data_IF_684159319982
#
_entry.id   IF_684159319982
#
_cell.length_a   1.000
_cell.length_b   1.000
_cell.length_c   1.000
_cell.angle_alpha   90.00
_cell.angle_beta   90.00
_cell.angle_gamma   90.00
#
_symmetry.space_group_name_H-M   'P 1'
#
loop_
_entity.id
_entity.type
_entity.pdbx_description
1 polymer ?
#
# COMPACT_ATOMS: atom_id res chain seq x y z
N UNK A 1 32.93 45.02 21.71
CA UNK A 1 34.27 44.86 20.88
C UNK A 1 33.96 43.45 20.12
N UNK A 2 34.12 43.76 19.35
CA UNK A 2 34.82 43.91 18.05
C UNK A 2 34.21 42.55 17.57
N UNK A 3 33.75 42.24 16.18
CA UNK A 3 33.66 41.66 14.81
C UNK A 3 35.28 41.82 14.52
N UNK A 4 35.78 41.34 13.26
CA UNK A 4 35.22 41.37 11.82
C UNK A 4 34.97 39.91 11.14
N UNK A 5 34.44 39.71 10.26
CA UNK A 5 34.54 40.33 8.71
C UNK A 5 35.42 39.27 8.11
N UNK A 6 35.16 38.38 7.20
CA UNK A 6 35.82 39.00 5.33
C UNK A 6 35.35 37.48 4.64
N UNK A 7 34.79 36.90 3.82
CA UNK A 7 34.55 36.98 2.70
C UNK A 7 35.42 36.19 1.68
N UNK A 8 34.85 35.66 1.07
CA UNK A 8 34.11 35.75 -0.64
C UNK A 8 35.57 35.09 -1.38
N UNK A 9 35.02 34.51 -2.79
CA UNK A 9 35.29 34.45 -3.81
C UNK A 9 35.22 33.20 -4.69
N UNK A 10 33.98 33.34 -5.29
CA UNK A 10 34.16 33.55 -7.02
C UNK A 10 35.48 32.18 -7.46
N UNK A 11 34.39 31.59 -8.53
CA UNK A 11 34.37 31.85 -9.90
C UNK A 11 34.89 30.54 -10.59
N UNK A 12 34.14 30.01 -11.37
CA UNK A 12 33.94 29.22 -12.74
C UNK A 12 32.84 28.56 -13.79
N UNK A 13 32.90 28.99 -14.35
CA UNK A 13 32.06 29.41 -15.83
C UNK A 13 33.15 28.43 -16.81
N UNK A 14 32.58 27.38 -17.57
CA UNK A 14 32.37 27.41 -18.77
C UNK A 14 31.58 26.33 -19.06
N UNK A 15 30.38 26.71 -19.79
CA UNK A 15 30.54 27.19 -21.46
C UNK A 15 30.70 25.44 -22.58
N UNK A 16 29.86 25.36 -23.13
CA UNK A 16 29.27 25.20 -24.40
C UNK A 16 29.94 23.57 -24.66
N UNK A 17 29.09 22.73 -25.44
CA UNK A 17 29.45 23.16 -26.55
C UNK A 17 28.22 21.73 -27.14
N UNK A 18 27.26 22.30 -28.08
CA UNK A 18 26.76 21.46 -29.04
C UNK A 18 27.00 21.01 -30.27
N UNK A 19 26.59 19.49 -30.57
CA UNK A 19 27.28 19.02 -32.17
C UNK A 19 25.87 18.43 -32.40
N UNK A 20 25.07 18.96 -33.58
CA UNK A 20 24.27 17.92 -34.22
C UNK A 20 25.49 18.02 -35.68
N UNK A 21 25.51 17.00 -36.34
CA UNK A 21 24.70 16.77 -37.77
C UNK A 21 24.19 15.29 -38.17
N UNK A 22 23.70 15.15 -38.87
CA UNK A 22 22.99 15.42 -40.12
C UNK A 22 22.43 14.09 -40.82
N UNK A 23 21.69 14.64 -41.78
CA UNK A 23 20.73 13.47 -42.67
C UNK A 23 21.13 12.91 -43.23
N UNK A 24 21.01 11.60 -43.42
CA UNK A 24 21.06 10.94 -44.73
C UNK A 24 19.64 10.35 -45.19
N UNK A 25 18.98 10.70 -46.42
CA UNK A 25 18.21 9.62 -47.16
C UNK A 25 18.68 8.94 -47.84
N UNK A 26 18.40 7.79 -48.25
CA UNK A 26 17.64 7.15 -49.36
C UNK A 26 16.68 5.95 -49.36
N UNK A 27 15.88 5.88 -50.06
CA UNK A 27 15.16 5.93 -51.10
C UNK A 27 14.88 4.44 -51.71
N UNK A 28 13.82 3.79 -51.39
CA UNK A 28 13.67 2.76 -52.95
C UNK A 28 13.55 1.63 -52.98
N UNK A 29 12.81 0.40 -52.65
CA UNK A 29 12.85 -1.28 -52.80
C UNK A 29 11.57 -1.71 -52.84
N UNK A 30 10.59 -1.75 -53.91
CA UNK A 30 9.78 -2.76 -53.80
C UNK A 30 10.05 -4.22 -54.06
N UNK A 31 9.27 -4.86 -53.05
CA UNK A 31 8.91 -6.34 -54.06
C UNK A 31 8.08 -6.67 -53.42
N UNK A 32 6.91 -7.09 -53.80
CA UNK A 32 5.81 -8.28 -53.41
C UNK A 32 5.89 -9.50 -53.67
N UNK A 33 5.86 -9.99 -52.61
CA UNK A 33 5.10 -11.54 -52.79
C UNK A 33 4.33 -11.74 -51.16
N UNK A 34 3.21 -11.87 -51.34
CA UNK A 34 1.76 -12.65 -50.84
C UNK A 34 2.36 -13.96 -50.50
N UNK A 35 2.04 -14.00 -48.88
CA UNK A 35 2.26 -15.37 -48.57
C UNK A 35 1.32 -15.42 -47.35
N UNK A 36 -0.05 -15.58 -47.22
CA UNK A 36 -1.22 -15.82 -46.46
C UNK A 36 -0.63 -17.08 -45.67
N UNK A 37 -0.65 -16.40 -44.05
CA UNK A 37 0.08 -17.35 -42.87
C UNK A 37 -1.25 -16.76 -42.31
N UNK A 38 -1.77 -17.60 -41.74
CA UNK A 38 -3.15 -17.61 -40.51
C UNK A 38 -2.95 -16.68 -39.11
N UNK A 39 -3.72 -16.44 -39.03
CA UNK A 39 -3.40 -15.94 -37.62
C UNK A 39 -3.55 -16.35 -36.37
N UNK A 40 -2.36 -16.97 -36.10
CA UNK A 40 -2.32 -17.63 -34.92
C UNK A 40 -3.31 -16.69 -33.95
N UNK A 41 -3.91 -17.17 -33.52
CA UNK A 41 -5.12 -17.17 -32.28
C UNK A 41 -4.68 -17.00 -30.74
N UNK A 42 -4.03 -15.69 -30.55
CA UNK A 42 -3.82 -15.16 -29.33
C UNK A 42 -4.85 -15.29 -28.51
N UNK A 43 -4.95 -16.38 -28.00
CA UNK A 43 -5.89 -16.92 -26.73
C UNK A 43 -5.20 -16.24 -25.87
N UNK A 44 -6.34 -15.20 -25.56
CA UNK A 44 -6.13 -13.97 -24.34
C UNK A 44 -6.35 -15.12 -23.35
N UNK A 45 -6.01 -15.41 -22.68
CA UNK A 45 -5.71 -16.27 -21.25
C UNK A 45 -6.79 -15.06 -20.45
N UNK A 46 -8.01 -15.77 -20.36
CA UNK A 46 -9.23 -15.36 -19.42
C UNK A 46 -8.31 -15.78 -18.29
N UNK A 47 -7.76 -14.80 -17.60
CA UNK A 47 -7.13 -14.53 -16.43
C UNK A 47 -8.63 -14.92 -15.09
N UNK A 48 -8.90 -15.94 -14.95
CA UNK A 48 -9.95 -16.13 -14.32
C UNK A 48 -9.99 -15.38 -13.23
N UNK A 49 -10.56 -13.38 -13.39
CA UNK A 49 -11.21 -12.93 -12.39
C UNK A 49 -12.00 -13.86 -11.20
N UNK A 50 -11.15 -14.32 -10.50
CA UNK A 50 -11.33 -13.82 -8.99
C UNK A 50 -12.67 -13.14 -8.72
N UNK A 51 -13.87 -13.40 -8.13
CA UNK A 51 -15.08 -12.56 -8.03
C UNK A 51 -14.47 -11.54 -7.13
N UNK A 52 -14.78 -10.07 -7.34
CA UNK A 52 -13.87 -9.12 -7.19
C UNK A 52 -14.32 -9.22 -5.68
N UNK A 53 -14.20 -9.47 -4.55
CA UNK A 53 -14.91 -9.45 -2.78
C UNK A 53 -14.66 -8.18 -2.98
N UNK A 54 -16.45 -7.39 -2.78
CA UNK A 54 -16.58 -6.34 -2.58
C UNK A 54 -15.68 -5.83 -1.52
N UNK A 55 -14.74 -4.75 -1.65
CA UNK A 55 -13.98 -4.57 -0.18
C UNK A 55 -14.83 -3.45 0.21
N UNK A 56 -15.57 -3.25 1.47
CA UNK A 56 -16.33 -2.55 2.16
C UNK A 56 -15.50 -2.00 2.99
N UNK A 57 -14.24 -1.14 2.65
CA UNK A 57 -13.18 -0.68 3.57
C UNK A 57 -14.10 0.23 4.74
N UNK A 58 -15.20 0.67 4.20
CA UNK A 58 -16.39 1.37 5.51
C UNK A 58 -16.71 0.84 6.52
N UNK A 59 -17.44 -0.88 6.19
CA UNK A 59 -17.22 -1.28 7.37
C UNK A 59 -16.29 -2.02 7.93
N UNK A 60 -15.05 -2.37 7.81
CA UNK A 60 -14.07 -2.89 8.04
C UNK A 60 -13.65 -1.82 9.26
N UNK A 61 -13.16 -0.35 8.62
CA UNK A 61 -13.02 0.76 9.56
C UNK A 61 -13.79 1.32 10.72
N UNK A 62 -15.10 0.94 10.34
CA UNK A 62 -15.86 1.28 11.83
C UNK A 62 -16.27 0.10 12.48
N UNK A 63 -15.89 -0.81 12.32
CA UNK A 63 -15.63 -2.27 12.92
C UNK A 63 -14.50 -2.13 14.00
N UNK A 64 -13.48 -1.56 13.40
CA UNK A 64 -12.39 -0.86 14.45
C UNK A 64 -12.47 0.11 15.25
N UNK A 65 -13.85 0.77 15.17
CA UNK A 65 -13.99 1.80 15.55
C UNK A 65 -13.32 3.16 15.37
N UNK A 66 -12.27 3.03 14.05
CA UNK A 66 -11.73 3.98 13.53
C UNK A 66 -11.69 5.42 12.65
N UNK A 67 -11.61 6.18 12.76
CA UNK A 67 -11.61 7.32 11.59
C UNK A 67 -10.98 7.05 10.50
N UNK A 68 -10.92 7.81 9.57
CA UNK A 68 -10.24 7.15 8.28
C UNK A 68 -8.76 7.91 8.22
N UNK A 69 -8.53 8.74 8.76
CA UNK A 69 -6.69 9.07 8.82
C UNK A 69 -6.12 8.03 9.86
N UNK A 70 -6.68 7.47 10.60
CA UNK A 70 -5.72 6.33 11.75
C UNK A 70 -5.92 5.03 11.02
N UNK A 71 -7.40 4.69 10.19
CA UNK A 71 -7.28 3.59 9.25
C UNK A 71 -6.85 3.55 8.09
N UNK A 72 -6.36 4.86 7.81
CA UNK A 72 -5.30 4.80 6.66
C UNK A 72 -3.70 4.43 6.97
N UNK A 73 -3.57 5.18 8.32
CA UNK A 73 -2.38 4.63 8.46
C UNK A 73 -2.26 3.52 8.80
N UNK A 74 -3.20 2.68 9.37
CA UNK A 74 -3.37 0.82 9.24
C UNK A 74 -2.98 0.46 7.94
N UNK A 75 -3.97 0.86 7.20
CA UNK A 75 -3.92 0.03 5.93
C UNK A 75 -2.83 1.07 5.13
N UNK A 76 -1.40 1.79 5.68
CA UNK A 76 -0.63 2.09 4.76
C UNK A 76 -1.28 3.21 3.76
N UNK A 77 -2.12 4.04 3.90
CA UNK A 77 -2.67 4.94 2.72
C UNK A 77 -3.02 6.08 3.38
N UNK A 78 -3.45 7.33 2.08
CA UNK A 78 -3.72 8.76 2.63
C UNK A 78 -5.38 8.76 3.58
N UNK A 79 -5.66 9.55 3.86
CA UNK A 79 -7.54 9.62 4.36
C UNK A 79 -8.32 9.78 3.13
N UNK A 80 -7.18 10.42 2.03
CA UNK A 80 -8.41 11.09 0.68
C UNK A 80 -8.23 9.60 0.16
N UNK A 81 -7.50 9.33 -0.21
CA UNK A 81 -7.38 7.57 -0.40
C UNK A 81 -8.69 6.68 -0.39
N UNK A 82 -8.46 6.74 1.05
CA UNK A 82 -9.44 6.15 1.71
C UNK A 82 -11.00 6.57 1.58
N UNK A 83 -11.31 8.22 1.59
CA UNK A 83 -12.56 8.51 1.37
C UNK A 83 -12.65 7.95 -0.62
N UNK A 84 -12.50 8.10 -1.39
CA UNK A 84 -12.20 7.74 -2.27
C UNK A 84 -12.66 6.28 -2.29
N UNK A 85 -12.20 5.46 -1.81
CA UNK A 85 -12.50 3.68 -1.59
C UNK A 85 -13.90 3.56 -1.38
N UNK A 86 -14.11 4.58 -0.23
CA UNK A 86 -15.86 4.31 0.54
C UNK A 86 -17.01 5.00 -0.82
N UNK A 87 -16.46 5.97 -0.86
CA UNK A 87 -17.49 6.85 -1.58
C UNK A 87 -17.48 6.61 -2.94
N UNK A 88 -16.46 6.51 -4.12
CA UNK A 88 -16.59 6.39 -5.49
C UNK A 88 -16.31 5.09 -6.42
N UNK A 89 -16.89 4.35 -5.47
CA UNK A 89 -16.03 2.28 -5.96
C UNK A 89 -14.80 3.01 -6.30
N UNK A 90 -13.82 3.37 -6.26
CA UNK A 90 -12.42 3.04 -6.43
C UNK A 90 -11.87 1.88 -5.85
N UNK A 91 -11.26 1.43 -6.47
CA UNK A 91 -10.87 0.08 -6.32
C UNK A 91 -9.26 0.04 -5.64
N UNK A 92 -9.05 -0.65 -4.47
CA UNK A 92 -8.38 -0.71 -3.98
C UNK A 92 -6.82 -1.50 -4.63
N UNK A 93 -5.63 -1.49 -4.87
CA UNK A 93 -4.62 -2.08 -5.48
C UNK A 93 -4.15 -3.17 -4.80
N UNK A 94 -3.61 -4.06 -5.04
CA UNK A 94 -3.21 -5.47 -4.90
C UNK A 94 -2.72 -5.21 -3.58
N UNK A 95 -1.68 -4.31 -3.25
CA UNK A 95 -1.07 -4.33 -1.91
C UNK A 95 -2.25 -3.69 -0.77
N UNK A 96 -2.93 -2.76 -1.25
CA UNK A 96 -4.38 -2.34 -0.13
C UNK A 96 -4.89 -3.55 -0.21
N UNK A 97 -5.49 -4.55 -0.70
CA UNK A 97 -5.86 -5.20 -1.06
C UNK A 97 -5.69 -6.74 0.02
N UNK A 98 -4.32 -6.44 0.08
CA UNK A 98 -3.58 -7.53 0.62
C UNK A 98 -4.06 -7.03 1.85
N UNK A 99 -3.09 -6.35 2.54
CA UNK A 99 -3.33 -5.41 3.67
C UNK A 99 -4.61 -5.33 4.30
N UNK A 100 -5.72 -5.11 3.40
CA UNK A 100 -7.07 -4.75 4.25
C UNK A 100 -7.65 -6.48 4.60
N UNK A 101 -7.33 -7.89 3.52
CA UNK A 101 -7.48 -9.01 4.59
C UNK A 101 -6.58 -9.34 5.73
N UNK A 102 -5.78 -8.66 5.84
CA UNK A 102 -4.97 -9.19 6.64
C UNK A 102 -5.56 -8.55 8.10
N UNK A 103 -6.02 -7.42 7.86
CA UNK A 103 -6.63 -6.99 8.98
C UNK A 103 -8.07 -7.11 9.04
N UNK A 104 -9.12 -7.85 8.46
CA UNK A 104 -10.30 -8.02 7.84
C UNK A 104 -10.37 -9.33 9.26
N UNK A 105 -8.83 -10.72 8.44
CA UNK A 105 -8.37 -11.77 9.29
C UNK A 105 -8.23 -11.19 10.63
N UNK A 106 -7.75 -10.53 10.95
CA UNK A 106 -7.21 -10.14 12.19
C UNK A 106 -8.70 -10.08 13.47
N UNK A 107 -9.67 -8.98 12.64
CA UNK A 107 -10.24 -8.58 13.21
C UNK A 107 -11.33 -9.57 13.81
N UNK A 108 -11.57 -10.86 12.70
CA UNK A 108 -12.64 -11.95 12.85
C UNK A 108 -11.72 -12.96 13.70
N UNK A 109 -10.29 -12.81 14.11
CA UNK A 109 -9.55 -14.33 15.10
C UNK A 109 -9.92 -13.24 16.37
N UNK A 110 -10.07 -11.83 16.08
CA UNK A 110 -9.84 -10.73 17.94
C UNK A 110 -11.40 -11.20 18.45
N UNK A 111 -12.50 -11.02 17.88
CA UNK A 111 -13.50 -11.11 17.64
C UNK A 111 -14.13 -12.61 18.20
N UNK A 112 -13.16 -13.73 17.98
CA UNK A 112 -13.56 -14.87 18.85
C UNK A 112 -12.87 -14.81 20.25
N UNK A 113 -12.03 -14.18 20.73
CA UNK A 113 -11.57 -13.99 21.96
C UNK A 113 -12.22 -12.51 22.60
N UNK A 114 -12.17 -11.26 21.72
CA UNK A 114 -12.51 -10.18 22.61
C UNK A 114 -14.34 -9.93 21.84
N UNK A 115 -15.48 -9.95 22.99
CA UNK A 115 -16.80 -8.80 22.06
C UNK A 115 -16.62 -8.19 20.72
N UNK A 116 -17.06 -8.18 19.38
CA UNK A 116 -16.82 -7.21 19.05
C UNK A 116 -17.09 -5.76 18.83
N UNK A 117 -18.15 -5.53 20.28
CA UNK A 117 -18.16 -3.93 20.91
C UNK A 117 -16.60 -3.44 21.48
N UNK A 118 -16.08 -4.30 22.18
CA UNK A 118 -14.60 -3.57 22.76
C UNK A 118 -13.83 -4.05 22.29
N UNK A 119 -13.60 -4.47 20.94
CA UNK A 119 -12.07 -4.21 20.27
C UNK A 119 -12.06 -2.79 19.76
N UNK A 120 -12.93 -1.80 19.80
CA UNK A 120 -12.12 -0.74 19.27
C UNK A 120 -11.24 0.20 20.82
N UNK A 121 -12.31 -0.06 21.89
CA UNK A 121 -12.24 0.34 23.04
C UNK A 121 -9.97 -0.65 23.49
N UNK A 122 -10.33 -2.05 23.41
CA UNK A 122 -8.80 -2.61 23.33
C UNK A 122 -8.01 -2.33 22.26
N UNK A 123 -7.97 -1.67 21.29
CA UNK A 123 -6.92 -1.23 20.28
C UNK A 123 -6.55 -0.12 20.67
N UNK A 124 -7.51 0.36 21.27
CA UNK A 124 -7.17 1.83 22.13
C UNK A 124 -6.02 2.00 23.45
N UNK A 125 -6.25 0.50 24.11
CA UNK A 125 -5.49 0.55 25.45
C UNK A 125 -3.98 -0.04 25.20
N UNK A 126 -3.27 0.47 26.18
CA UNK A 126 -2.07 -0.20 25.98
C UNK A 126 -2.15 -1.38 26.80
N UNK A 127 -1.21 -2.40 25.82
CA UNK A 127 -1.12 -3.85 26.76
C UNK A 127 0.06 -4.64 26.97
N UNK A 128 0.57 -4.98 28.18
CA UNK A 128 1.70 -5.05 28.31
C UNK A 128 2.20 -6.46 27.34
N UNK A 129 1.76 -7.58 26.63
CA UNK A 129 1.84 -7.83 25.93
C UNK A 129 2.53 -7.55 24.77
N UNK A 130 2.52 -6.21 24.46
CA UNK A 130 3.19 -5.08 23.37
C UNK A 130 4.25 -4.03 23.76
N UNK A 131 4.65 -4.81 25.35
CA UNK A 131 5.80 -3.63 26.00
C UNK A 131 5.12 -2.30 26.10
N UNK A 132 3.77 -2.10 26.56
CA UNK A 132 3.00 -1.07 26.86
C UNK A 132 2.39 -0.10 25.79
N UNK A 133 2.80 -0.84 24.42
CA UNK A 133 1.89 0.01 23.22
C UNK A 133 1.06 -0.33 23.43
N UNK A 134 -0.21 0.68 22.51
CA UNK A 134 -1.50 0.49 22.13
C UNK A 134 -1.52 -1.15 21.06
N UNK A 135 -2.09 -1.66 21.21
CA UNK A 135 -2.23 -2.50 19.77
C UNK A 135 -2.57 -2.21 18.49
N UNK A 136 -3.18 -0.90 18.11
CA UNK A 136 -3.29 -0.03 16.78
C UNK A 136 -1.77 0.59 16.48
N UNK A 137 -1.44 1.02 17.43
CA UNK A 137 0.23 1.20 17.36
C UNK A 137 0.93 0.29 16.85
N UNK A 138 0.94 -0.75 17.14
CA UNK A 138 1.54 -2.21 17.18
C UNK A 138 1.15 -2.69 15.30
N UNK A 139 0.28 -2.04 15.34
CA UNK A 139 -0.42 -2.73 13.74
C UNK A 139 0.24 -1.51 12.70
N UNK A 140 -0.17 0.04 12.75
CA UNK A 140 0.94 0.72 12.39
C UNK A 140 2.37 0.93 12.43
N UNK A 141 2.62 0.40 13.44
CA UNK A 141 4.45 0.61 12.93
C UNK A 141 4.60 -1.14 12.41
N UNK A 142 3.49 -2.17 11.79
CA UNK A 142 4.07 -2.86 10.73
C UNK A 142 4.04 -4.08 11.84
N UNK A 143 4.27 -4.47 12.92
CA UNK A 143 4.40 -5.52 13.82
C UNK A 143 3.35 -6.16 14.50
N UNK A 144 2.48 -6.09 12.93
CA UNK A 144 0.93 -7.16 13.09
C UNK A 144 1.35 -8.75 13.95
N UNK A 145 2.79 -9.35 13.23
CA UNK A 145 3.03 -10.28 13.96
C UNK A 145 2.81 -10.49 15.02
N UNK A 146 2.96 -9.61 15.98
CA UNK A 146 2.77 -9.34 17.63
C UNK A 146 1.38 -10.11 18.09
N UNK A 147 0.04 -9.36 17.59
CA UNK A 147 -1.17 -9.21 17.78
C UNK A 147 -1.17 -10.78 17.32
N UNK A 148 -0.62 -11.48 15.94
CA UNK A 148 -1.04 -12.90 15.74
C UNK A 148 -0.32 -14.00 16.79
N UNK A 149 0.37 -13.84 17.00
CA UNK A 149 1.91 -14.11 18.43
C UNK A 149 -0.19 -14.66 19.52
N UNK A 150 0.12 -13.20 19.83
CA UNK A 150 -0.87 -13.16 21.70
C UNK A 150 -2.28 -13.89 21.19
N UNK A 151 -2.54 -13.95 19.81
CA UNK A 151 -4.07 -14.49 19.75
C UNK A 151 -3.68 -16.00 20.27
N UNK A 152 -2.69 -16.51 19.26
CA UNK A 152 -2.56 -17.51 19.10
C UNK A 152 -1.89 -18.54 21.17
N UNK A 153 -1.40 -17.70 21.73
CA UNK A 153 -0.88 -17.97 22.80
C UNK A 153 -2.38 -18.29 23.61
N UNK A 154 -3.22 -16.82 23.40
CA UNK A 154 -4.86 -16.78 24.17
C UNK A 154 -5.52 -18.35 23.66
N UNK A 155 -5.62 -18.71 22.60
CA UNK A 155 -6.47 -19.86 22.26
C UNK A 155 -5.61 -21.42 22.43
N UNK A 156 -4.32 -21.21 22.58
CA UNK A 156 -3.75 -22.92 23.09
C UNK A 156 -3.37 -22.81 23.96
N UNK A 157 -3.33 -21.53 25.14
CA UNK A 157 -3.05 -21.52 26.93
C UNK A 157 -1.74 -21.79 27.05
N UNK A 158 -0.73 -21.67 25.93
CA UNK A 158 0.67 -21.72 26.24
C UNK A 158 1.26 -19.75 26.73
N UNK A 159 0.41 -19.91 27.61
CA UNK A 159 1.38 -18.62 28.12
C UNK A 159 2.39 -19.28 28.82
N UNK A 160 3.70 -17.92 28.50
CA UNK A 160 4.80 -18.01 28.62
C UNK A 160 5.33 -17.38 30.37
#
# INVERSE_FOLDING_TARGET
>A
MSTPRKAASRSGLAVATAVRPASVTSRAGQSRRSSATAPIGRARARGSIAPAVDLDVRVLRRAFGLNRPDFGRLLGYSERMLAMWETDGGRPNAVARRRYHELQRLFEELSRIIRPKHIPEWLDTPNRSFKGLKPVEVIERGRIDWLWQMIYESRYGIAT
#
